data_IF_280151484138
#
_entry.id   IF_280151484138
#
_cell.length_a   1.000
_cell.length_b   1.000
_cell.length_c   1.000
_cell.angle_alpha   90.00
_cell.angle_beta   90.00
_cell.angle_gamma   90.00
#
_symmetry.space_group_name_H-M   'P 1'
#
loop_
_entity.id
_entity.type
_entity.pdbx_description
1 polymer ?
#
# COMPACT_ATOMS: atom_id res chain seq x y z
N UNK A 1 12.45 -52.63 -27.62
CA UNK A 1 13.86 -52.63 -27.14
C UNK A 1 13.26 -52.17 -25.58
N UNK A 2 13.19 -52.67 -24.77
CA UNK A 2 12.09 -52.53 -23.18
C UNK A 2 13.64 -52.25 -22.30
N UNK A 3 13.60 -51.18 -21.83
CA UNK A 3 14.61 -51.22 -20.07
C UNK A 3 14.09 -49.73 -19.62
N UNK A 4 13.07 -50.95 -18.13
CA UNK A 4 12.41 -50.07 -17.31
C UNK A 4 13.67 -50.06 -15.96
N UNK A 5 13.53 -48.56 -15.80
CA UNK A 5 13.81 -48.46 -13.80
C UNK A 5 12.96 -48.06 -13.14
N UNK A 6 12.22 -48.67 -12.08
CA UNK A 6 12.39 -48.82 -11.16
C UNK A 6 12.30 -47.96 -10.61
N UNK A 7 11.01 -47.98 -9.15
CA UNK A 7 10.95 -46.46 -8.19
C UNK A 7 11.38 -47.24 -6.78
N UNK A 8 12.17 -46.30 -6.29
CA UNK A 8 12.62 -47.02 -5.13
C UNK A 8 11.92 -46.17 -3.95
N UNK A 9 11.16 -47.25 -3.11
CA UNK A 9 10.12 -46.58 -1.73
C UNK A 9 11.23 -46.05 -0.63
N UNK A 10 10.87 -45.40 0.07
CA UNK A 10 11.86 -44.65 1.00
C UNK A 10 10.61 -45.37 2.38
N UNK A 11 11.27 -46.33 3.03
CA UNK A 11 10.40 -46.83 4.11
C UNK A 11 10.86 -46.08 5.43
N UNK A 12 10.12 -45.41 6.49
CA UNK A 12 9.82 -44.81 7.91
C UNK A 12 10.34 -46.19 8.86
N UNK A 13 11.61 -45.95 9.27
CA UNK A 13 11.47 -47.00 10.41
C UNK A 13 11.49 -46.31 11.54
N UNK A 14 10.30 -47.09 12.28
CA UNK A 14 9.62 -47.09 13.69
C UNK A 14 11.26 -47.42 14.69
N UNK A 15 11.09 -46.59 15.77
CA UNK A 15 11.76 -46.89 16.54
C UNK A 15 11.20 -47.15 18.03
N UNK A 16 11.26 -48.19 18.68
CA UNK A 16 10.12 -48.85 19.67
C UNK A 16 10.91 -48.25 21.16
N UNK A 17 9.71 -47.84 21.58
CA UNK A 17 9.89 -47.05 22.75
C UNK A 17 10.28 -48.02 23.98
N UNK A 18 11.30 -47.69 25.17
CA UNK A 18 11.68 -48.44 26.50
C UNK A 18 10.51 -48.61 27.18
N UNK A 19 9.34 -49.20 27.80
CA UNK A 19 8.97 -49.14 29.09
C UNK A 19 10.18 -49.76 30.32
N UNK A 20 9.95 -48.59 31.67
CA UNK A 20 10.52 -48.84 32.62
C UNK A 20 9.35 -49.46 33.69
N UNK A 21 9.20 -50.23 35.07
CA UNK A 21 8.66 -50.45 35.75
C UNK A 21 8.44 -50.04 36.77
N UNK A 22 7.85 -49.21 37.80
CA UNK A 22 7.28 -49.77 39.10
C UNK A 22 8.44 -49.11 40.11
N UNK A 23 7.97 -48.45 40.76
CA UNK A 23 7.89 -48.28 42.40
C UNK A 23 7.42 -47.01 42.97
N UNK A 24 6.48 -47.50 43.43
CA UNK A 24 5.60 -46.76 44.79
C UNK A 24 6.40 -46.82 46.05
N UNK A 25 7.04 -46.08 46.39
CA UNK A 25 7.32 -45.40 47.88
C UNK A 25 6.21 -44.58 48.57
N UNK A 26 5.33 -45.36 49.35
CA UNK A 26 4.44 -44.44 50.22
C UNK A 26 5.15 -43.75 51.46
N UNK A 27 5.51 -42.65 51.82
CA UNK A 27 5.98 -42.38 52.96
C UNK A 27 4.83 -41.56 53.76
N UNK A 28 4.60 -42.24 54.25
CA UNK A 28 3.24 -41.61 55.28
C UNK A 28 4.02 -41.22 56.84
N UNK A 29 4.30 -39.85 56.96
CA UNK A 29 4.72 -38.64 58.47
C UNK A 29 3.32 -38.38 59.08
N UNK A 30 3.38 -39.04 59.98
CA UNK A 30 2.40 -38.58 61.49
C UNK A 30 2.85 -37.34 61.90
N UNK A 31 2.35 -36.13 61.76
CA UNK A 31 2.96 -35.24 62.73
C UNK A 31 2.08 -35.11 63.96
N UNK A 32 2.36 -35.28 65.10
CA UNK A 32 1.64 -35.48 66.38
C UNK A 32 1.19 -33.81 66.79
N UNK A 33 0.32 -33.88 66.96
CA UNK A 33 -0.44 -32.25 67.85
C UNK A 33 0.15 -32.40 68.99
N UNK A 34 1.41 -31.42 69.41
CA UNK A 34 1.15 -30.68 70.76
C UNK A 34 2.69 -30.08 70.29
N UNK A 35 2.24 -28.25 70.71
CA UNK A 35 3.13 -27.43 71.08
C UNK A 35 2.14 -26.22 71.01
N UNK A 36 1.53 -25.92 71.68
CA UNK A 36 0.61 -24.33 71.36
C UNK A 36 1.53 -23.65 72.75
N UNK A 37 2.77 -22.51 72.38
CA UNK A 37 2.66 -22.22 73.11
C UNK A 37 3.92 -20.78 72.65
N UNK A 38 3.45 -19.37 72.88
CA UNK A 38 3.78 -18.16 72.73
C UNK A 38 4.78 -17.88 72.30
N UNK A 39 4.91 -16.84 70.88
CA UNK A 39 5.51 -15.79 71.02
C UNK A 39 4.96 -14.94 69.91
N UNK A 40 3.86 -14.03 70.45
CA UNK A 40 3.55 -12.98 69.44
C UNK A 40 5.04 -11.61 70.27
N UNK A 41 5.52 -11.40 69.54
CA UNK A 41 6.45 -10.11 70.09
C UNK A 41 7.22 -9.78 68.72
N UNK A 42 7.29 -8.87 67.95
CA UNK A 42 7.93 -7.81 67.49
C UNK A 42 8.17 -8.35 65.89
N UNK A 43 7.68 -7.80 65.28
CA UNK A 43 8.43 -7.33 63.63
C UNK A 43 7.40 -6.43 62.56
N UNK A 44 6.97 -5.51 63.40
CA UNK A 44 6.48 -4.63 62.20
C UNK A 44 7.30 -3.54 61.84
N UNK A 45 8.02 -3.92 60.83
CA UNK A 45 8.92 -3.19 60.69
C UNK A 45 10.17 -3.28 59.59
N UNK A 46 9.52 -3.43 58.78
CA UNK A 46 9.92 -3.61 56.99
C UNK A 46 8.92 -4.30 55.96
N UNK A 47 7.69 -3.56 55.76
CA UNK A 47 7.09 -3.91 54.38
C UNK A 47 6.60 -3.04 53.53
N UNK A 48 8.06 -1.56 53.86
CA UNK A 48 8.17 -0.50 52.57
C UNK A 48 8.95 -1.04 51.65
N UNK A 49 9.63 -2.50 51.07
CA UNK A 49 10.28 -2.41 50.07
C UNK A 49 9.06 -2.55 48.62
N UNK A 50 9.22 -1.36 47.79
CA UNK A 50 8.74 -1.61 46.77
C UNK A 50 8.25 -2.36 45.95
N UNK A 51 6.73 -2.67 45.76
CA UNK A 51 6.65 -3.74 44.74
C UNK A 51 6.81 -3.60 43.52
N UNK A 52 7.21 -4.39 42.49
CA UNK A 52 8.16 -3.97 41.46
C UNK A 52 6.77 -3.60 40.67
N UNK A 53 6.74 -2.12 40.36
CA UNK A 53 5.69 -1.67 39.52
C UNK A 53 6.20 -2.61 38.20
N UNK A 54 4.96 -3.71 38.38
CA UNK A 54 4.93 -4.42 36.80
C UNK A 54 4.41 -3.26 35.76
N UNK A 55 5.62 -2.56 34.97
CA UNK A 55 5.78 -2.19 34.19
C UNK A 55 4.26 -3.04 33.07
N UNK A 56 3.41 -2.62 33.18
CA UNK A 56 2.20 -3.01 32.22
C UNK A 56 2.77 -2.94 30.83
N UNK A 57 3.19 -4.39 30.30
CA UNK A 57 3.82 -3.71 28.90
C UNK A 57 2.36 -3.28 28.23
N UNK A 58 2.53 -2.11 27.69
CA UNK A 58 1.23 -1.48 26.45
C UNK A 58 1.61 -2.47 25.52
N UNK A 59 0.22 -3.17 25.45
CA UNK A 59 -0.44 -3.93 24.29
C UNK A 59 0.02 -3.09 23.41
N UNK A 60 1.41 -3.82 22.19
CA UNK A 60 1.99 -3.07 20.87
C UNK A 60 0.73 -2.83 20.22
N UNK A 61 0.29 -1.57 19.55
CA UNK A 61 -0.76 -0.82 18.90
C UNK A 61 0.03 -1.61 17.29
N UNK A 62 -0.61 -2.86 16.88
CA UNK A 62 -0.12 -2.71 15.59
C UNK A 62 -0.77 -2.34 14.31
N UNK A 63 -0.36 -1.80 13.59
CA UNK A 63 -0.62 -1.12 12.44
C UNK A 63 -0.24 -1.47 11.32
N UNK A 64 -0.88 -1.78 10.55
CA UNK A 64 -0.83 -2.29 9.05
C UNK A 64 -1.55 -1.25 8.01
N UNK A 65 0.06 -0.67 7.26
CA UNK A 65 -0.63 0.48 5.91
C UNK A 65 -0.19 -0.46 4.95
N UNK A 66 -1.63 -0.46 4.25
CA UNK A 66 -1.85 -0.72 2.54
C UNK A 66 -1.40 0.04 1.70
N UNK A 67 -0.29 -0.51 0.91
CA UNK A 67 0.46 -0.01 -0.02
C UNK A 67 0.14 -0.18 -1.46
N UNK A 68 1.32 -0.73 -1.89
CA UNK A 68 0.85 -1.39 -3.67
C UNK A 68 1.99 -1.96 -4.06
N UNK A 69 2.12 -2.58 -4.82
CA UNK A 69 3.36 -3.47 -5.61
C UNK A 69 4.27 -2.94 -5.44
N UNK A 70 5.62 -3.60 -5.64
CA UNK A 70 6.85 -3.45 -5.02
C UNK A 70 7.86 -2.17 -6.34
N UNK A 71 7.53 -2.56 -7.42
CA UNK A 71 7.32 -1.03 -8.72
C UNK A 71 7.25 0.05 -8.45
N UNK A 72 6.38 0.07 -7.63
CA UNK A 72 5.38 1.76 -7.36
C UNK A 72 6.75 2.23 -6.30
N UNK A 73 5.73 3.41 -6.10
CA UNK A 73 5.92 4.60 -4.87
C UNK A 73 5.46 4.33 -3.60
N UNK A 74 4.46 3.92 -3.44
CA UNK A 74 3.39 3.36 -2.32
C UNK A 74 4.18 3.14 -1.28
N UNK A 75 4.57 1.31 -1.98
CA UNK A 75 5.61 0.71 -1.00
C UNK A 75 6.65 1.21 -0.35
N UNK A 76 7.65 1.83 -1.25
CA UNK A 76 9.35 2.30 -0.06
C UNK A 76 8.65 3.35 0.54
N UNK A 77 6.90 4.48 0.22
CA UNK A 77 7.18 5.20 1.41
C UNK A 77 6.29 4.65 2.41
N UNK A 78 5.66 3.78 2.45
CA UNK A 78 4.78 2.97 3.50
C UNK A 78 5.64 2.83 4.45
N UNK A 79 7.10 2.13 3.49
CA UNK A 79 7.88 1.21 4.39
C UNK A 79 8.83 2.49 5.49
N UNK A 80 8.79 3.42 4.45
CA UNK A 80 9.66 4.35 5.70
C UNK A 80 8.24 5.25 7.03
N UNK A 81 7.27 5.56 6.04
CA UNK A 81 6.21 6.20 7.65
C UNK A 81 5.83 4.76 8.47
N UNK A 82 6.01 3.59 7.86
CA UNK A 82 5.89 2.87 9.39
C UNK A 82 6.96 2.45 10.16
N UNK A 83 8.26 2.79 9.43
CA UNK A 83 9.54 2.89 10.85
C UNK A 83 9.29 4.13 10.95
N UNK A 84 9.19 5.26 10.61
CA UNK A 84 8.92 6.47 11.57
C UNK A 84 7.85 6.52 12.34
N UNK A 85 6.74 5.91 11.96
CA UNK A 85 5.66 5.49 13.22
C UNK A 85 6.20 4.59 14.54
N UNK A 86 6.41 3.46 14.03
CA UNK A 86 6.84 2.47 15.00
C UNK A 86 8.28 3.46 15.93
N UNK A 87 9.28 4.03 15.73
CA UNK A 87 10.31 4.72 16.26
C UNK A 87 9.95 5.85 17.20
N UNK A 88 8.56 6.45 16.38
CA UNK A 88 8.09 7.90 17.16
C UNK A 88 7.35 8.27 18.14
N UNK A 89 6.43 7.00 17.82
CA UNK A 89 4.98 6.77 18.12
C UNK A 89 5.30 5.40 19.88
N UNK A 90 5.43 5.58 20.67
CA UNK A 90 5.80 4.79 21.95
C UNK A 90 4.50 3.84 21.97
N UNK A 91 5.19 2.07 22.07
CA UNK A 91 4.18 1.10 21.71
C UNK A 91 3.51 0.47 20.55
N UNK A 92 3.60 1.71 19.28
CA UNK A 92 3.77 0.95 18.03
C UNK A 92 4.58 0.33 17.29
N UNK A 93 4.13 -0.36 16.63
CA UNK A 93 4.51 -1.56 15.74
C UNK A 93 3.54 -1.05 13.90
N UNK A 94 4.16 -0.81 13.25
CA UNK A 94 3.40 -0.26 11.64
C UNK A 94 3.97 -0.92 10.80
N UNK A 95 3.63 -1.63 9.97
CA UNK A 95 4.13 -2.00 8.75
C UNK A 95 3.29 -2.17 7.21
N UNK A 96 4.23 -1.43 6.39
CA UNK A 96 4.08 -1.44 5.19
C UNK A 96 3.39 -2.87 4.42
N UNK A 97 1.96 -2.74 4.21
CA UNK A 97 2.00 -4.34 3.47
C UNK A 97 1.66 -4.33 1.51
N UNK A 98 2.37 -5.08 0.98
CA UNK A 98 1.94 -5.01 -0.52
C UNK A 98 0.87 -5.69 -0.54
N UNK A 99 0.52 -4.97 -1.61
CA UNK A 99 -1.45 -5.16 -2.12
C UNK A 99 -1.23 -4.67 -4.19
N UNK A 100 -2.69 -5.00 -3.99
CA UNK A 100 -2.50 -4.83 -5.78
C UNK A 100 -2.84 -2.90 -6.01
N UNK A 101 -3.11 -2.84 -4.73
CA UNK A 101 -3.11 -1.02 -4.96
C UNK A 101 -4.27 -0.33 -4.21
N UNK A 102 -5.17 0.83 -4.64
CA UNK A 102 -5.82 1.69 -3.85
C UNK A 102 -7.24 0.79 -3.81
N UNK A 103 -7.39 0.27 -5.08
CA UNK A 103 -8.79 -0.48 -4.64
C UNK A 103 -9.07 -1.65 -3.54
N UNK A 104 -8.02 -2.58 -3.70
CA UNK A 104 -7.77 -3.09 -2.55
C UNK A 104 -7.24 -2.66 -1.36
N UNK A 105 -6.71 -2.02 -1.23
CA UNK A 105 -6.50 -1.21 0.19
C UNK A 105 -7.56 -0.72 0.51
N UNK A 106 -8.94 0.32 0.17
CA UNK A 106 -9.43 0.42 0.31
C UNK A 106 -10.58 -0.56 0.55
N UNK A 107 -11.26 -1.38 0.21
CA UNK A 107 -11.42 -3.06 0.28
C UNK A 107 -10.68 -3.67 1.76
N UNK A 108 -9.70 -3.68 2.24
CA UNK A 108 -9.10 -3.82 3.39
C UNK A 108 -9.32 -3.25 4.09
N UNK A 109 -9.63 -1.32 4.22
CA UNK A 109 -9.62 -0.49 5.28
C UNK A 109 -11.45 -0.80 5.58
N UNK A 110 -12.06 -1.09 4.59
CA UNK A 110 -13.36 -1.44 4.91
C UNK A 110 -14.00 -2.73 5.73
N UNK A 111 -12.95 -3.92 5.38
CA UNK A 111 -12.81 -4.90 6.48
C UNK A 111 -12.33 -5.02 7.63
N UNK A 112 -11.87 -3.56 7.95
CA UNK A 112 -10.88 -3.41 9.33
C UNK A 112 -9.55 -4.38 8.97
N UNK A 113 -9.06 -4.59 7.98
CA UNK A 113 -7.35 -5.22 7.80
C UNK A 113 -6.71 -4.84 8.38
N UNK A 114 -6.46 -3.58 7.36
CA UNK A 114 -5.86 -2.07 7.71
C UNK A 114 -5.94 -1.23 8.41
N UNK A 115 -5.07 -0.48 9.40
CA UNK A 115 -5.06 0.75 10.39
C UNK A 115 -5.62 2.24 8.96
N UNK A 116 -4.41 2.12 8.05
CA UNK A 116 -4.44 3.21 7.19
C UNK A 116 -3.44 2.64 6.08
N UNK A 117 -3.73 3.57 5.05
CA UNK A 117 -3.62 2.92 3.47
C UNK A 117 -3.30 4.38 2.92
N UNK A 118 -2.33 4.37 1.59
CA UNK A 118 -2.29 4.81 0.28
C UNK A 118 -3.28 4.70 -0.72
N UNK A 119 -3.91 5.70 -1.52
CA UNK A 119 -4.95 5.82 -2.35
C UNK A 119 -4.92 6.43 -3.09
N UNK A 120 -5.45 6.43 -4.31
CA UNK A 120 -5.96 7.12 -5.22
C UNK A 120 -6.84 7.66 -4.80
N UNK A 121 -7.10 9.58 -5.58
CA UNK A 121 -8.34 10.20 -5.15
C UNK A 121 -9.88 9.02 -5.74
N UNK A 122 -9.13 8.83 -7.03
CA UNK A 122 -10.60 8.20 -8.06
C UNK A 122 -11.12 7.14 -7.41
N UNK A 123 -10.39 5.82 -7.12
CA UNK A 123 -11.07 4.63 -6.27
C UNK A 123 -12.00 4.91 -4.92
N UNK A 124 -10.81 6.42 -3.81
CA UNK A 124 -11.35 6.82 -3.24
C UNK A 124 -12.79 7.04 -2.98
N UNK A 125 -12.83 8.15 -4.12
CA UNK A 125 -14.29 8.17 -4.26
C UNK A 125 -15.19 7.51 -4.60
N UNK A 126 -14.85 6.80 -5.59
CA UNK A 126 -15.93 4.95 -5.39
C UNK A 126 -15.82 4.07 -4.55
N UNK A 127 -14.96 4.45 -3.71
CA UNK A 127 -15.25 3.33 -2.66
C UNK A 127 -16.05 3.87 -1.57
N UNK A 128 -16.09 5.47 -1.12
CA UNK A 128 -17.12 6.06 -0.42
C UNK A 128 -18.98 6.20 -0.77
N UNK A 129 -18.53 6.02 -1.94
CA UNK A 129 -19.75 5.62 -2.59
C UNK A 129 -20.53 4.54 -3.27
N UNK A 130 -19.85 3.53 -2.63
CA UNK A 130 -20.02 2.00 -3.35
C UNK A 130 -20.15 1.92 -4.84
N UNK A 131 -19.57 3.02 -5.28
CA UNK A 131 -19.37 3.01 -7.20
C UNK A 131 -18.23 1.81 -7.37
N UNK A 132 -18.47 1.35 -8.93
CA UNK A 132 -17.33 0.67 -9.54
C UNK A 132 -16.92 -0.77 -8.87
N UNK A 133 -15.59 -1.01 -8.43
CA UNK A 133 -15.00 -2.37 -7.94
C UNK A 133 -16.00 -2.51 -6.24
N UNK A 134 -16.53 -1.16 -5.88
CA UNK A 134 -17.05 -1.60 -4.50
C UNK A 134 -18.81 -2.07 -4.69
N UNK A 135 -19.17 -2.56 -5.68
CA UNK A 135 -20.43 -2.90 -5.80
C UNK A 135 -21.60 -2.46 -4.97
N UNK A 136 -21.94 -1.59 -4.59
CA UNK A 136 -23.03 -0.94 -3.65
C UNK A 136 -22.41 -1.06 -2.51
N UNK A 137 -20.88 -1.42 -1.57
CA UNK A 137 -20.41 -1.22 -0.59
C UNK A 137 -19.62 -0.25 -0.28
N UNK A 138 -20.28 0.67 0.60
CA UNK A 138 -19.15 1.80 1.30
C UNK A 138 -18.37 1.57 1.84
N UNK A 139 -17.50 1.84 1.35
CA UNK A 139 -16.11 2.33 2.73
C UNK A 139 -16.00 3.82 3.82
N UNK A 140 -16.21 3.39 4.89
CA UNK A 140 -15.90 4.85 5.88
C UNK A 140 -14.58 5.34 5.55
N UNK A 141 -14.40 5.73 4.95
CA UNK A 141 -12.62 6.17 4.55
C UNK A 141 -12.89 7.32 5.06
N UNK A 142 -11.96 8.34 5.53
CA UNK A 142 -11.28 9.84 6.25
C UNK A 142 -10.35 9.91 5.61
N UNK A 143 -9.84 10.69 4.55
CA UNK A 143 -8.49 11.65 4.32
C UNK A 143 -7.91 11.95 5.41
N UNK A 144 -6.69 11.92 5.68
CA UNK A 144 -5.64 11.95 6.37
C UNK A 144 -4.48 13.57 6.20
N UNK A 145 -4.31 12.83 4.76
CA UNK A 145 -3.30 13.75 3.75
C UNK A 145 -3.24 13.83 2.42
N UNK A 146 -3.04 14.84 1.61
CA UNK A 146 -2.64 14.51 0.64
C UNK A 146 -1.20 14.56 0.48
N UNK A 147 -0.79 13.43 -0.66
CA UNK A 147 0.46 13.20 -0.32
C UNK A 147 1.18 13.88 -1.94
N UNK A 148 0.86 13.55 -2.93
CA UNK A 148 1.34 13.60 -4.21
C UNK A 148 0.30 13.70 -5.66
N UNK A 149 1.00 13.84 -6.41
CA UNK A 149 -0.02 13.64 -7.90
C UNK A 149 0.76 12.29 -8.16
N UNK A 150 -0.33 11.45 -8.57
CA UNK A 150 -0.28 10.29 -9.23
C UNK A 150 -0.26 10.75 -10.99
N UNK A 151 0.42 10.20 -11.54
CA UNK A 151 0.35 10.27 -13.17
C UNK A 151 0.05 8.79 -14.22
N UNK A 152 -0.48 8.93 -14.97
CA UNK A 152 -0.86 8.35 -15.64
C UNK A 152 0.49 7.82 -16.68
N UNK A 153 1.27 6.46 -16.99
CA UNK A 153 1.10 6.58 -17.86
C UNK A 153 1.21 5.40 -18.46
N UNK A 154 1.24 5.63 -20.11
CA UNK A 154 1.07 4.78 -20.96
C UNK A 154 2.43 3.86 -21.84
N UNK A 155 3.04 3.18 -21.30
CA UNK A 155 4.57 2.72 -21.48
C UNK A 155 4.46 1.63 -22.59
N UNK A 156 5.13 1.94 -23.43
CA UNK A 156 5.37 1.11 -24.91
C UNK A 156 6.90 1.59 -25.27
N UNK A 157 7.45 0.77 -26.17
CA UNK A 157 8.61 1.05 -27.05
C UNK A 157 8.74 1.39 -28.94
N UNK A 158 9.88 2.09 -28.96
CA UNK A 158 9.24 2.90 -30.41
C UNK A 158 8.85 1.68 -31.37
N UNK A 159 9.74 0.49 -31.07
CA UNK A 159 9.69 -0.65 -32.27
C UNK A 159 8.08 -1.40 -32.33
N UNK A 160 7.39 -1.26 -31.35
CA UNK A 160 5.70 -1.19 -31.25
C UNK A 160 4.67 -0.57 -32.38
N UNK A 161 5.47 0.69 -32.82
CA UNK A 161 4.91 1.67 -33.33
C UNK A 161 3.71 2.52 -32.83
N UNK A 162 3.22 2.41 -31.53
CA UNK A 162 2.28 2.95 -30.60
C UNK A 162 2.57 4.37 -30.07
N UNK A 163 1.85 5.43 -31.11
CA UNK A 163 2.02 6.35 -30.83
C UNK A 163 0.78 7.57 -29.70
N UNK A 164 -0.73 6.92 -30.11
CA UNK A 164 -1.56 7.33 -29.58
C UNK A 164 -2.49 6.42 -28.63
N UNK A 165 -3.42 6.54 -27.78
CA UNK A 165 -4.18 5.34 -27.57
C UNK A 165 -5.21 4.10 -27.97
N UNK A 166 -5.19 5.25 -29.14
CA UNK A 166 -6.20 4.56 -30.20
C UNK A 166 -5.29 3.37 -31.11
N UNK A 167 -4.11 3.38 -30.88
CA UNK A 167 -2.85 2.56 -31.38
C UNK A 167 -2.71 1.33 -30.64
N UNK A 168 -3.44 1.28 -29.50
CA UNK A 168 -3.63 -0.27 -28.72
C UNK A 168 -4.37 -1.27 -29.26
N UNK A 169 -5.52 -0.23 -29.99
CA UNK A 169 -5.80 -1.65 -31.25
C UNK A 169 -5.63 -2.93 -31.30
N UNK A 170 -6.16 -4.04 -31.27
CA UNK A 170 -4.97 -5.58 -31.89
C UNK A 170 -4.10 -5.71 -31.15
N UNK A 171 -4.00 -4.75 -29.89
CA UNK A 171 -2.14 -5.08 -29.31
C UNK A 171 -2.77 -5.94 -27.86
N UNK A 172 -1.49 -6.52 -27.40
CA UNK A 172 -1.16 -7.18 -26.38
C UNK A 172 -0.86 -5.85 -24.99
N UNK A 173 -2.26 -5.69 -24.34
CA UNK A 173 -1.85 -4.32 -22.97
C UNK A 173 -2.11 -5.34 -21.40
N UNK A 174 -1.12 -4.68 -21.23
CA UNK A 174 -1.72 -4.63 -19.32
C UNK A 174 -2.10 -3.51 -18.78
N UNK A 175 -3.43 -3.93 -18.50
CA UNK A 175 -4.15 -2.49 -17.69
C UNK A 175 -4.15 -2.23 -16.10
N UNK A 176 -3.07 -3.63 -15.51
CA UNK A 176 -2.63 -2.84 -14.63
C UNK A 176 -2.72 -4.06 -13.51
N UNK A 177 -2.26 -4.40 -12.35
CA UNK A 177 -2.31 -5.25 -11.22
C UNK A 177 -3.83 -5.37 -10.69
N UNK A 178 -4.25 -6.67 -10.87
CA UNK A 178 -5.84 -6.62 -10.11
C UNK A 178 -6.08 -5.68 -8.69
N UNK A 179 -7.05 -5.49 -8.39
CA UNK A 179 -7.22 -4.43 -7.09
C UNK A 179 -6.49 -3.15 -7.23
N UNK A 180 -6.15 -2.82 -9.03
CA UNK A 180 -5.19 -1.48 -8.50
C UNK A 180 -6.10 -0.23 -8.79
N UNK A 181 -5.63 0.91 -8.52
CA UNK A 181 -6.33 1.94 -9.29
C UNK A 181 -5.91 2.22 -10.67
N UNK A 182 -4.49 1.58 -11.16
CA UNK A 182 -3.98 1.65 -12.34
C UNK A 182 -5.14 0.93 -13.50
N UNK A 183 -5.43 -0.62 -13.03
CA UNK A 183 -6.61 -0.92 -13.64
C UNK A 183 -7.78 0.07 -13.99
N UNK A 184 -8.64 0.10 -12.95
CA UNK A 184 -9.63 1.83 -12.41
C UNK A 184 -9.34 2.75 -13.89
N UNK A 185 -8.57 3.75 -13.21
CA UNK A 185 -7.88 4.41 -14.27
C UNK A 185 -7.81 4.10 -16.06
N UNK A 186 -7.04 3.01 -16.28
CA UNK A 186 -6.58 2.38 -17.34
C UNK A 186 -8.23 2.21 -18.47
N UNK A 187 -8.89 1.89 -17.17
CA UNK A 187 -10.42 1.53 -18.43
C UNK A 187 -11.16 2.45 -18.61
N UNK A 188 -11.06 3.92 -17.74
CA UNK A 188 -11.47 5.01 -18.07
C UNK A 188 -10.94 5.83 -19.33
N UNK A 189 -9.54 5.83 -19.72
CA UNK A 189 -8.80 6.50 -20.87
C UNK A 189 -8.89 5.26 -21.61
N UNK A 190 -8.98 4.22 -21.80
CA UNK A 190 -9.39 2.97 -22.99
C UNK A 190 -11.12 3.73 -23.60
N UNK A 191 -11.93 3.90 -22.57
CA UNK A 191 -13.43 4.12 -22.85
C UNK A 191 -13.45 5.69 -23.51
N UNK A 192 -12.53 6.31 -22.66
CA UNK A 192 -12.18 8.32 -23.37
C UNK A 192 -12.21 8.15 -24.53
N UNK A 193 -11.23 6.76 -24.74
CA UNK A 193 -10.48 6.93 -26.52
C UNK A 193 -11.65 6.23 -27.19
N UNK A 194 -12.35 5.44 -26.89
CA UNK A 194 -13.18 4.66 -27.78
C UNK A 194 -13.31 3.55 -27.93
N UNK A 195 -12.49 3.20 -27.28
CA UNK A 195 -11.78 1.62 -27.42
C UNK A 195 -12.96 0.96 -26.15
N UNK A 196 -13.13 -0.37 -26.37
CA UNK A 196 -13.84 -1.52 -25.86
C UNK A 196 -12.61 -2.71 -25.12
N UNK A 197 -12.16 -2.22 -24.19
CA UNK A 197 -11.45 -3.02 -23.50
C UNK A 197 -11.27 -4.39 -23.12
N UNK A 198 -12.58 -5.15 -23.68
CA UNK A 198 -12.66 -6.86 -23.67
C UNK A 198 -12.56 -7.16 -25.18
N UNK A 199 -12.60 -6.57 -25.96
CA UNK A 199 -12.85 -6.58 -27.37
C UNK A 199 -11.69 -6.15 -28.85
N UNK A 200 -10.86 -5.03 -28.23
CA UNK A 200 -10.15 -4.33 -29.35
C UNK A 200 -8.59 -4.37 -28.67
N UNK A 201 -8.41 -5.74 -27.78
CA UNK A 201 -6.98 -5.85 -27.49
C UNK A 201 -6.82 -7.59 -28.00
N UNK A 202 -5.60 -7.45 -28.41
CA UNK A 202 -5.22 -8.74 -28.99
C UNK A 202 -5.19 -10.18 -27.64
N UNK A 203 -4.51 -9.31 -26.82
CA UNK A 203 -4.33 -9.69 -25.59
C UNK A 203 -4.57 -8.58 -24.32
N UNK A 204 -5.51 -8.68 -23.09
CA UNK A 204 -5.52 -7.72 -22.12
C UNK A 204 -4.83 -8.66 -20.79
N UNK A 205 -3.61 -8.11 -20.50
CA UNK A 205 -3.23 -8.68 -18.88
C UNK A 205 -3.26 -7.61 -17.95
N UNK A 206 -3.40 -8.82 -16.66
CA UNK A 206 -3.67 -7.59 -15.59
C UNK A 206 -2.08 -7.67 -14.92
N UNK A 207 -0.73 -7.05 -15.15
CA UNK A 207 0.16 -7.40 -14.15
C UNK A 207 0.58 -6.25 -13.64
N UNK A 208 1.73 -6.32 -12.36
CA UNK A 208 2.27 -5.14 -11.69
C UNK A 208 3.14 -4.74 -13.04
N UNK A 209 3.70 -3.56 -12.46
CA UNK A 209 4.97 -2.56 -13.63
C UNK A 209 5.74 -3.29 -13.71
N UNK A 210 6.44 -4.30 -12.54
CA UNK A 210 7.82 -4.92 -13.11
C UNK A 210 7.39 -6.42 -13.80
N UNK A 211 6.29 -7.08 -13.22
CA UNK A 211 5.70 -7.83 -14.44
C UNK A 211 5.68 -7.25 -16.24
N UNK A 212 4.91 -6.37 -16.01
CA UNK A 212 4.75 -5.43 -17.10
C UNK A 212 6.52 -5.44 -18.12
N UNK A 213 6.91 -5.41 -17.47
CA UNK A 213 8.27 -4.38 -17.79
C UNK A 213 9.11 -5.37 -17.85
N UNK A 214 9.12 -6.83 -17.54
CA UNK A 214 9.56 -7.90 -18.01
C UNK A 214 8.58 -8.47 -19.01
N UNK A 215 7.42 -8.30 -19.37
CA UNK A 215 6.72 -8.82 -20.27
C UNK A 215 6.94 -8.09 -21.53
N UNK A 216 7.35 -6.66 -21.65
CA UNK A 216 7.73 -6.18 -22.42
C UNK A 216 9.32 -6.18 -23.07
N UNK A 217 10.43 -6.75 -22.40
CA UNK A 217 11.17 -6.92 -22.35
C UNK A 217 11.47 -8.40 -23.30
N UNK A 218 10.47 -9.43 -23.11
CA UNK A 218 10.59 -11.07 -23.60
C UNK A 218 9.79 -10.66 -24.79
N UNK A 219 9.12 -9.74 -25.38
CA UNK A 219 8.13 -9.52 -26.49
C UNK A 219 7.05 -9.97 -25.99
N UNK A 220 6.64 -10.18 -25.05
CA UNK A 220 5.44 -10.72 -24.77
C UNK A 220 4.25 -9.79 -24.84
N UNK A 221 4.43 -8.33 -24.66
CA UNK A 221 3.61 -7.44 -24.52
C UNK A 221 4.23 -6.17 -25.15
N UNK A 222 3.07 -5.23 -25.73
CA UNK A 222 3.49 -4.17 -26.38
C UNK A 222 3.02 -2.94 -26.09
N UNK A 223 2.35 -2.56 -24.73
CA UNK A 223 2.29 -1.75 -24.12
C UNK A 223 1.48 -1.81 -22.45
N UNK A 224 1.84 -1.25 -21.79
CA UNK A 224 1.18 -1.06 -20.25
C UNK A 224 0.88 0.49 -20.08
N UNK A 225 -0.37 0.31 -19.11
CA UNK A 225 -0.77 1.27 -18.35
C UNK A 225 0.17 1.32 -16.47
N UNK A 226 0.23 2.53 -16.10
CA UNK A 226 0.52 2.26 -14.53
C UNK A 226 0.58 3.85 -14.01
N UNK A 227 -0.08 4.11 -13.27
CA UNK A 227 -0.32 5.21 -12.59
C UNK A 227 0.19 5.23 -11.13
N UNK A 228 1.26 6.06 -10.84
CA UNK A 228 2.43 6.35 -9.89
C UNK A 228 2.78 7.85 -9.59
N UNK A 229 3.79 7.96 -8.66
CA UNK A 229 4.34 9.03 -8.67
C UNK A 229 5.69 8.99 -9.93
N UNK A 230 6.43 10.39 -10.12
CA UNK A 230 7.18 9.81 -11.11
C UNK A 230 9.30 10.19 -9.95
N UNK A 231 9.95 9.82 -10.61
CA UNK A 231 10.11 8.43 -11.32
C UNK A 231 9.69 7.32 -11.02
N UNK A 232 9.34 6.27 -11.74
CA UNK A 232 9.15 4.94 -11.56
C UNK A 232 10.39 3.78 -11.64
N UNK A 233 10.40 3.14 -10.38
CA UNK A 233 11.63 2.02 -10.95
C UNK A 233 11.45 1.20 -12.11
N UNK A 234 10.15 0.58 -12.24
CA UNK A 234 10.03 -0.46 -13.00
C UNK A 234 10.41 -0.05 -14.53
N UNK A 235 10.00 1.59 -14.87
CA UNK A 235 9.97 2.34 -15.90
C UNK A 235 11.52 3.02 -16.22
N UNK A 236 12.28 3.14 -15.10
CA UNK A 236 13.77 3.48 -15.11
C UNK A 236 14.13 2.19 -15.46
N UNK A 237 13.59 1.10 -15.03
CA UNK A 237 14.67 -0.27 -15.64
C UNK A 237 14.45 -1.12 -16.96
N UNK A 238 13.41 -0.67 -17.49
CA UNK A 238 12.88 -0.65 -18.72
C UNK A 238 13.49 0.36 -19.59
N UNK A 239 13.74 1.82 -19.17
CA UNK A 239 14.40 2.64 -20.20
C UNK A 239 16.00 2.03 -19.99
N UNK A 240 16.33 1.73 -18.90
CA UNK A 240 17.94 1.72 -19.13
C UNK A 240 18.17 -0.03 -19.55
N UNK A 241 17.28 -0.37 -19.99
CA UNK A 241 17.42 -1.73 -20.93
C UNK A 241 17.74 -1.99 -22.63
N UNK A 242 19.30 -2.16 -22.57
CA UNK A 242 20.02 -1.97 -23.72
C UNK A 242 19.27 -2.32 -25.13
N UNK A 243 19.11 -1.15 -26.08
CA UNK A 243 18.99 -1.96 -27.29
C UNK A 243 16.66 -0.93 -27.20
N UNK A 244 16.37 -0.02 -25.89
CA UNK A 244 15.27 -0.43 -26.02
C UNK A 244 15.14 0.90 -25.70
N UNK A 245 14.18 1.70 -26.39
CA UNK A 245 13.49 3.27 -26.29
C UNK A 245 12.56 3.11 -25.97
N UNK A 246 11.80 3.76 -24.98
CA UNK A 246 10.80 3.87 -24.34
C UNK A 246 9.81 4.80 -24.87
N UNK A 247 8.33 4.86 -25.09
CA UNK A 247 7.74 5.84 -25.09
C UNK A 247 6.90 5.80 -24.28
N UNK A 248 6.61 7.11 -23.89
CA UNK A 248 5.30 7.37 -22.94
C UNK A 248 4.17 7.48 -24.01
N UNK A 249 3.19 7.67 -24.01
CA UNK A 249 1.61 7.74 -25.27
C UNK A 249 1.07 8.64 -24.31
N UNK A 250 1.17 10.25 -24.93
CA UNK A 250 0.16 11.06 -24.94
C UNK A 250 -1.28 11.03 -24.67
N UNK A 251 -1.80 11.20 -23.69
CA UNK A 251 -3.79 11.34 -23.97
C UNK A 251 -4.33 12.76 -22.51
N UNK A 252 -3.96 13.36 -22.69
CA UNK A 252 -4.34 14.75 -21.73
C UNK A 252 -5.49 15.02 -22.04
N UNK A 253 -5.68 14.96 -24.13
CA UNK A 253 -6.81 15.51 -24.82
C UNK A 253 -8.04 14.65 -24.49
N UNK A 254 -7.93 13.80 -23.56
CA UNK A 254 -9.11 12.72 -23.33
C UNK A 254 -9.51 13.50 -21.99
N UNK A 255 -8.89 14.49 -21.25
CA UNK A 255 -9.25 14.82 -19.98
C UNK A 255 -10.89 15.64 -19.51
N UNK A 256 -11.54 15.83 -20.89
CA UNK A 256 -13.06 16.75 -20.74
C UNK A 256 -13.90 15.14 -20.93
N UNK A 257 -13.64 14.33 -21.64
CA UNK A 257 -14.52 12.81 -21.56
C UNK A 257 -14.62 12.27 -20.25
N UNK A 258 -12.48 12.04 -19.57
CA UNK A 258 -12.78 11.36 -18.57
C UNK A 258 -13.46 12.32 -17.12
N UNK A 259 -13.32 13.18 -17.13
CA UNK A 259 -14.41 14.17 -16.51
C UNK A 259 -15.81 14.04 -16.89
N UNK A 260 -16.15 14.42 -17.40
CA UNK A 260 -17.68 14.46 -17.46
C UNK A 260 -18.36 13.01 -17.40
N UNK A 261 -17.83 12.11 -17.33
CA UNK A 261 -18.15 10.63 -16.78
C UNK A 261 -17.97 10.30 -15.16
N UNK A 262 -16.76 10.93 -14.91
CA UNK A 262 -15.80 10.26 -13.87
C UNK A 262 -15.63 10.99 -12.73
N UNK A 263 -16.33 12.35 -12.75
CA UNK A 263 -16.16 13.73 -12.02
C UNK A 263 -14.82 14.22 -12.18
N UNK A 264 -14.46 15.73 -11.58
CA UNK A 264 -13.25 16.49 -11.46
C UNK A 264 -12.27 15.92 -10.78
N UNK A 265 -11.81 14.92 -10.48
CA UNK A 265 -10.51 14.09 -9.67
C UNK A 265 -9.61 13.86 -10.27
N UNK A 266 -9.99 14.57 -11.78
CA UNK A 266 -8.44 14.25 -12.98
C UNK A 266 -8.30 15.61 -13.34
N UNK A 267 -6.70 15.72 -13.72
CA UNK A 267 -6.61 16.70 -14.31
C UNK A 267 -5.21 16.47 -15.08
N UNK A 268 -4.84 17.47 -16.25
CA UNK A 268 -3.42 16.94 -16.95
C UNK A 268 -2.49 18.03 -16.45
N UNK A 269 -1.58 16.85 -16.35
CA UNK A 269 0.29 17.47 -16.49
C UNK A 269 0.75 17.10 -17.47
N UNK A 270 1.81 16.98 -17.12
CA UNK A 270 3.23 16.77 -18.50
C UNK A 270 4.28 15.93 -17.31
N UNK A 271 4.48 14.91 -17.67
CA UNK A 271 5.86 14.03 -17.24
C UNK A 271 7.22 15.15 -18.16
N UNK A 272 8.20 15.76 -17.31
CA UNK A 272 9.26 16.51 -18.03
C UNK A 272 10.07 15.40 -19.01
N UNK A 273 10.71 15.96 -19.88
CA UNK A 273 11.67 15.33 -20.44
C UNK A 273 12.64 15.00 -19.93
N UNK A 274 13.48 14.44 -20.18
CA UNK A 274 14.51 13.46 -18.95
C UNK A 274 14.03 12.83 -17.62
N UNK A 275 12.62 12.61 -17.58
CA UNK A 275 12.56 11.85 -16.57
C UNK A 275 12.86 10.70 -15.88
N UNK A 276 13.02 10.02 -17.25
CA UNK A 276 13.17 8.84 -17.99
C UNK A 276 14.91 8.56 -18.45
N UNK A 277 15.68 7.87 -18.69
CA UNK A 277 16.53 7.42 -19.55
C UNK A 277 16.38 7.28 -20.90
N UNK A 278 16.46 8.12 -22.12
CA UNK A 278 16.28 8.25 -23.30
C UNK A 278 15.03 9.08 -23.48
N UNK A 279 13.69 9.63 -22.03
CA UNK A 279 12.65 10.45 -22.56
C UNK A 279 13.09 11.53 -23.26
N UNK A 280 13.21 11.97 -24.31
CA UNK A 280 13.42 12.95 -24.83
C UNK A 280 12.67 14.38 -24.96
N UNK A 281 11.59 13.92 -24.83
CA UNK A 281 10.17 14.89 -25.24
C UNK A 281 9.75 14.66 -23.73
N UNK A 282 8.71 16.04 -23.49
CA UNK A 282 7.85 15.90 -22.31
C UNK A 282 6.83 14.66 -22.45
N UNK A 283 5.96 14.30 -22.10
CA UNK A 283 4.63 13.33 -21.76
C UNK A 283 3.60 14.12 -21.52
N UNK A 284 2.55 14.10 -22.12
CA UNK A 284 1.12 14.83 -21.66
C UNK A 284 0.05 14.38 -21.09
N UNK A 285 -0.01 13.90 -20.25
CA UNK A 285 -1.19 12.80 -19.46
C UNK A 285 -1.90 13.19 -18.87
N UNK A 286 -3.10 12.41 -18.41
CA UNK A 286 -3.82 12.57 -17.11
C UNK A 286 -3.45 12.44 -15.59
N UNK A 287 -3.75 12.64 -14.73
CA UNK A 287 -3.27 12.64 -13.15
C UNK A 287 -4.73 12.83 -12.18
N UNK A 288 -4.15 11.92 -10.97
CA UNK A 288 -4.97 12.10 -10.18
C UNK A 288 -4.02 12.16 -8.74
N UNK A 289 -4.78 13.14 -7.24
CA UNK A 289 -3.93 13.16 -6.47
C UNK A 289 -4.01 11.54 -5.87
N UNK A 290 -2.98 11.40 -4.92
CA UNK A 290 -2.70 10.91 -3.29
C UNK A 290 -2.76 11.17 -1.99
N UNK A 291 -4.00 10.20 -1.57
CA UNK A 291 -4.29 10.40 -0.37
C UNK A 291 -3.69 9.31 1.01
N UNK A 292 -3.22 9.76 2.28
CA UNK A 292 -3.77 8.93 3.27
C UNK A 292 -5.02 8.88 3.47
N UNK A 293 -5.44 7.72 3.90
CA UNK A 293 -6.82 7.25 4.42
C UNK A 293 -6.78 6.69 5.80
N UNK A 294 -7.83 6.39 6.56
CA UNK A 294 -8.10 5.77 7.89
C UNK A 294 -9.59 5.59 7.79
N UNK A 295 -9.90 4.70 8.60
CA UNK A 295 -10.99 4.57 8.72
C UNK A 295 -11.96 5.94 9.77
N UNK A 296 -13.01 5.84 9.39
CA UNK A 296 -13.77 7.38 10.33
C UNK A 296 -14.04 7.38 11.74
N UNK A 297 -13.56 5.90 11.76
CA UNK A 297 -13.25 5.61 13.72
C UNK A 297 -12.37 5.54 14.06
N UNK A 298 -11.20 5.62 13.34
CA UNK A 298 -9.36 6.00 14.11
C UNK A 298 -9.73 6.90 14.76
N UNK A 299 -9.42 6.80 16.33
CA UNK A 299 -9.10 7.81 17.10
C UNK A 299 -8.29 9.10 16.89
N UNK A 300 -8.97 10.33 17.51
CA UNK A 300 -8.53 11.41 17.29
C UNK A 300 -7.14 11.73 17.64
N UNK A 301 -6.51 11.51 18.79
CA UNK A 301 -5.19 11.51 19.20
C UNK A 301 -4.26 10.74 18.43
N UNK A 302 -4.64 9.90 17.72
CA UNK A 302 -3.94 8.91 16.97
C UNK A 302 -3.48 9.00 15.47
N UNK A 303 -4.71 9.82 14.80
CA UNK A 303 -4.34 10.75 13.65
C UNK A 303 -3.75 11.77 14.19
N UNK A 304 -3.79 12.73 14.59
CA UNK A 304 -2.79 13.50 15.20
C UNK A 304 -1.60 13.20 15.38
N UNK A 305 -0.86 12.35 16.53
CA UNK A 305 0.10 11.52 16.19
C UNK A 305 0.86 10.70 14.92
N UNK A 306 0.14 10.10 14.15
CA UNK A 306 -0.14 10.61 13.01
C UNK A 306 0.95 11.12 12.03
N UNK A 307 0.35 12.46 12.12
CA UNK A 307 0.18 13.35 11.04
C UNK A 307 0.98 14.91 11.74
N UNK A 308 1.57 14.70 13.03
CA UNK A 308 3.11 15.22 13.89
C UNK A 308 4.28 13.93 13.18
N UNK A 309 4.03 12.97 12.98
CA UNK A 309 5.34 12.09 12.39
C UNK A 309 5.30 12.41 11.03
N UNK A 310 4.32 12.17 10.29
CA UNK A 310 4.29 12.17 8.60
C UNK A 310 4.95 13.58 8.17
N UNK A 311 4.01 14.54 8.97
CA UNK A 311 4.77 16.05 8.25
C UNK A 311 6.28 16.82 9.14
N UNK A 312 6.45 16.26 10.30
CA UNK A 312 7.66 16.71 11.38
C UNK A 312 8.74 15.94 10.58
N UNK A 313 8.69 14.34 10.37
CA UNK A 313 9.72 14.05 9.46
C UNK A 313 9.53 13.79 7.97
N UNK A 314 8.88 14.98 7.00
CA UNK A 314 8.75 14.71 6.05
C UNK A 314 9.62 14.73 4.97
N UNK A 315 11.32 15.40 5.68
CA UNK A 315 12.38 15.24 4.68
C UNK A 315 13.07 13.67 4.90
N UNK A 316 12.37 13.04 5.87
CA UNK A 316 12.93 11.59 4.99
C UNK A 316 11.98 10.73 4.28
N UNK A 317 10.89 11.07 3.93
CA UNK A 317 10.15 10.66 3.17
C UNK A 317 10.64 11.27 1.96
N UNK A 318 11.17 12.46 1.84
CA UNK A 318 11.50 12.88 0.28
C UNK A 318 13.22 12.12 0.12
N UNK A 319 13.77 12.17 0.94
CA UNK A 319 15.16 10.93 1.19
C UNK A 319 14.51 9.71 0.59
N UNK A 320 13.45 9.07 1.00
CA UNK A 320 12.83 7.14 0.36
C UNK A 320 12.65 7.56 -1.01
N UNK A 321 11.63 8.50 -1.33
CA UNK A 321 11.76 9.16 -2.86
C UNK A 321 11.34 10.65 -3.23
N UNK A 322 11.54 11.08 -4.01
CA UNK A 322 11.22 12.53 -4.51
C UNK A 322 9.68 13.13 -4.48
N UNK A 323 9.01 11.82 -5.12
CA UNK A 323 7.42 12.16 -4.91
C UNK A 323 7.03 12.99 -3.65
N UNK A 324 7.57 12.60 -2.73
CA UNK A 324 7.33 13.30 -1.43
C UNK A 324 7.32 14.64 -0.79
N UNK A 325 8.52 15.06 -2.15
CA UNK A 325 7.96 16.61 -2.52
C UNK A 325 6.93 17.32 -2.53
N UNK A 326 6.11 16.73 -3.50
CA UNK A 326 4.97 17.11 -3.27
C UNK A 326 4.36 17.55 -1.87
N UNK A 327 4.34 16.63 -0.87
CA UNK A 327 3.80 17.02 0.16
C UNK A 327 3.56 17.64 0.81
N UNK A 328 3.14 18.95 0.49
CA UNK A 328 3.06 20.47 1.31
C UNK A 328 1.69 20.96 1.78
N UNK A 329 2.01 21.89 2.43
CA UNK A 329 0.87 22.14 3.22
C UNK A 329 0.23 22.64 2.01
N UNK A 330 0.08 23.56 0.82
CA UNK A 330 -0.49 23.90 -0.06
C UNK A 330 -0.89 22.66 -1.01
N UNK A 331 -0.89 21.39 -0.92
CA UNK A 331 -1.58 20.44 -1.08
C UNK A 331 -2.65 20.11 -0.52
N UNK A 332 -2.75 20.11 0.78
CA UNK A 332 -3.93 20.05 1.60
C UNK A 332 -4.88 20.84 1.52
N UNK A 333 -5.80 20.51 0.38
CA UNK A 333 -7.01 20.69 -0.23
C UNK A 333 -7.86 20.08 -0.06
N UNK A 334 -9.24 20.02 0.05
CA UNK A 334 -10.33 19.38 0.00
C UNK A 334 -10.61 18.73 -1.31
N UNK A 335 -10.99 19.82 -2.01
CA UNK A 335 -10.81 19.27 -3.44
C UNK A 335 -9.72 18.37 -3.87
N UNK A 336 -8.66 18.28 -3.31
CA UNK A 336 -7.56 17.58 -3.73
C UNK A 336 -7.62 16.16 -2.93
N UNK A 337 -7.98 16.10 -1.63
CA UNK A 337 -8.47 15.09 -0.88
C UNK A 337 -9.89 14.20 -1.26
N UNK A 338 -10.84 14.95 -2.11
CA UNK A 338 -12.13 13.86 -3.03
C UNK A 338 -12.74 13.59 -2.22
N UNK A 339 -12.26 12.99 -1.13
CA UNK A 339 -13.36 12.68 0.22
C UNK A 339 -13.59 13.73 1.49
N UNK A 340 -13.90 13.08 2.79
CA UNK A 340 -13.97 13.93 3.34
C UNK A 340 -12.57 13.83 4.52
N UNK A 341 -12.34 14.99 5.06
CA UNK A 341 -11.26 14.93 6.33
C UNK A 341 -11.88 14.00 7.28
N UNK A 342 -10.69 13.47 7.97
CA UNK A 342 -10.97 12.70 9.09
C UNK A 342 -10.92 14.24 10.06
N UNK A 343 -11.64 14.78 11.24
CA UNK A 343 -12.12 15.63 11.63
C UNK A 343 -10.73 15.93 12.79
N UNK A 344 -10.01 15.10 12.98
CA UNK A 344 -8.65 15.51 13.09
C UNK A 344 -7.45 15.89 12.57
N UNK A 345 -7.50 15.31 11.51
CA UNK A 345 -6.85 15.75 10.40
C UNK A 345 -6.94 17.26 9.99
N UNK A 346 -8.38 17.40 9.81
CA UNK A 346 -8.66 18.88 9.04
C UNK A 346 -8.39 19.96 10.50
N UNK A 347 -8.36 19.33 11.61
CA UNK A 347 -8.00 20.50 12.60
C UNK A 347 -6.42 20.42 12.56
N UNK A 348 -5.54 19.38 12.39
CA UNK A 348 -4.10 19.30 12.63
C UNK A 348 -4.11 20.83 11.23
N UNK A 349 -4.30 20.26 9.82
CA UNK A 349 -3.83 21.02 8.83
C UNK A 349 -4.11 22.19 8.91
N UNK A 350 -5.38 22.96 9.36
CA UNK A 350 -5.67 23.99 9.85
C UNK A 350 -4.68 24.80 10.83
N UNK A 351 -4.80 24.02 11.68
CA UNK A 351 -3.59 24.85 12.72
C UNK A 351 -2.15 24.83 12.14
N UNK A 352 -1.43 24.15 11.48
CA UNK A 352 -0.43 24.01 10.66
C UNK A 352 0.06 24.96 9.32
N UNK A 353 -1.41 25.45 9.36
CA UNK A 353 -1.44 27.25 8.35
C UNK A 353 -2.17 26.44 6.40
N UNK A 354 -1.80 25.24 6.46
CA UNK A 354 -2.61 24.81 5.65
C UNK A 354 -4.57 25.41 4.94
N UNK A 355 -4.43 26.16 4.06
CA UNK A 355 -6.27 26.46 3.34
C UNK A 355 -6.56 25.38 2.57
N UNK A 356 -7.98 24.84 3.14
CA UNK A 356 -8.31 23.71 2.99
C UNK A 356 -9.07 24.04 1.90
N UNK A 357 -9.58 25.05 1.49
CA UNK A 357 -10.39 25.38 0.11
C UNK A 357 -11.92 25.74 1.03
#
# INVERSE_FOLDING_TARGET
MSIGRRFDRWRCACIPGRRNKGGNVTVTHAIGRRDLGLRIATLAGAAAMGLPRLAQAQAAMQMSIATGTTGGVYYPLGGALGNLLSREIPGMSATAEVTGGSVANFQLLGAGRVGMLFGQVDAAVDAINGAGPFRGRTVPARAIAVLYTNRMQVVTTAATGIRSIADLKGKRVSTGAPGSATELFAFRVIEAAGLDREKDFRARERLSPAESTNAIRDGKLDAYFFVSGVPTSAITDLAATPGTQIVLVDHADLHQKIVEKNGPVYFPEEIPANTYPGQTTPNKQLSVANILAVREDMAADLVTKILQVAWGRREDLVRTHSAARDFTLQAQKSAAAGIPWHPAAEAFWRSAGANLG
#
